data_IF_082136184761
#
_entry.id   IF_082136184761
#
_cell.length_a   1.000
_cell.length_b   1.000
_cell.length_c   1.000
_cell.angle_alpha   90.00
_cell.angle_beta   90.00
_cell.angle_gamma   90.00
#
_symmetry.space_group_name_H-M   'P 1'
#
loop_
_entity.id
_entity.type
_entity.pdbx_description
1 polymer ?
#
# COMPACT_ATOMS: atom_id res chain seq x y z
N UNK A 1 -23.54 12.98 12.95
CA UNK A 1 -22.89 12.91 11.83
C UNK A 1 -21.78 13.60 10.97
N UNK A 2 -20.53 13.30 11.57
CA UNK A 2 -19.80 13.92 11.21
C UNK A 2 -19.37 13.75 9.27
N UNK A 3 -19.00 14.29 8.55
CA UNK A 3 -18.45 14.37 7.07
C UNK A 3 -17.44 13.42 6.68
N UNK A 4 -17.49 12.90 5.84
CA UNK A 4 -16.31 11.67 5.40
C UNK A 4 -14.75 12.15 5.60
N UNK A 5 -14.01 12.37 6.15
CA UNK A 5 -12.42 12.53 6.10
C UNK A 5 -12.20 13.09 5.00
N UNK A 6 -12.08 14.51 4.95
CA UNK A 6 -11.84 15.37 4.02
C UNK A 6 -10.34 15.19 3.71
N UNK A 7 -9.31 14.43 2.77
CA UNK A 7 -8.58 14.89 2.30
C UNK A 7 -8.32 16.42 2.75
N UNK A 8 -6.93 16.50 3.23
CA UNK A 8 -6.52 17.63 3.04
C UNK A 8 -5.51 17.81 1.90
N UNK A 9 -5.69 17.71 1.03
CA UNK A 9 -4.69 17.87 -0.64
C UNK A 9 -4.06 19.09 -0.55
N UNK A 10 -4.28 20.19 0.56
CA UNK A 10 -3.15 21.43 0.64
C UNK A 10 -1.85 21.08 1.71
N UNK A 11 -1.75 19.44 1.97
CA UNK A 11 -0.91 19.02 2.99
C UNK A 11 -0.06 18.33 2.00
N UNK A 12 -1.26 16.91 1.93
CA UNK A 12 -0.22 15.94 0.81
C UNK A 12 -1.58 15.82 -0.17
N UNK A 13 -0.80 15.32 -1.49
CA UNK A 13 -1.35 14.44 -2.43
C UNK A 13 -0.82 13.63 -2.94
N UNK A 14 -1.28 12.29 -3.04
CA UNK A 14 -1.08 11.13 -3.47
C UNK A 14 -2.05 10.26 -4.91
N UNK A 15 -1.12 9.72 -5.75
CA UNK A 15 -1.43 9.35 -6.88
C UNK A 15 -0.59 8.06 -7.03
N UNK A 16 -1.59 7.41 -8.00
CA UNK A 16 -0.70 5.75 -8.55
C UNK A 16 0.04 6.14 -10.02
N UNK A 17 0.52 5.06 -10.04
CA UNK A 17 1.18 4.96 -11.39
C UNK A 17 1.55 3.44 -12.01
N UNK A 18 0.57 2.85 -12.52
CA UNK A 18 0.59 1.22 -12.74
C UNK A 18 0.54 0.91 -14.21
N UNK A 19 0.90 0.13 -14.91
CA UNK A 19 1.57 -0.55 -16.21
C UNK A 19 -0.15 -1.38 -16.57
N UNK A 20 -1.23 -1.00 -16.95
CA UNK A 20 -2.19 -2.26 -17.31
C UNK A 20 -2.20 -3.72 -17.46
N UNK A 21 -0.69 -3.42 -18.43
CA UNK A 21 -0.54 -4.96 -18.93
C UNK A 21 1.02 -5.07 -18.18
N UNK A 22 1.64 -6.20 -17.85
CA UNK A 22 2.52 -6.36 -17.17
C UNK A 22 3.12 -7.73 -17.02
N UNK A 23 4.33 -8.26 -17.48
CA UNK A 23 4.77 -9.85 -17.90
C UNK A 23 5.06 -10.43 -16.56
N UNK A 24 4.89 -12.18 -16.44
CA UNK A 24 4.86 -12.66 -15.79
C UNK A 24 6.85 -12.33 -15.06
N UNK A 25 7.59 -12.40 -16.13
CA UNK A 25 8.51 -12.14 -15.60
C UNK A 25 8.75 -10.67 -14.49
N UNK A 26 8.17 -10.05 -14.66
CA UNK A 26 8.15 -8.96 -13.44
C UNK A 26 7.88 -9.38 -11.94
N UNK A 27 7.80 -10.51 -11.73
CA UNK A 27 7.48 -11.70 -10.51
C UNK A 27 6.87 -10.71 -9.61
N UNK A 28 5.56 -10.80 -10.17
CA UNK A 28 4.28 -10.04 -9.78
C UNK A 28 3.72 -8.52 -10.57
N UNK A 29 2.76 -7.91 -9.65
CA UNK A 29 2.63 -6.95 -10.28
C UNK A 29 3.00 -5.62 -9.74
N UNK A 30 3.69 -4.72 -10.44
CA UNK A 30 4.79 -3.77 -9.91
C UNK A 30 3.77 -2.80 -10.25
N UNK A 31 3.64 -1.50 -9.29
CA UNK A 31 2.70 -0.10 -9.00
C UNK A 31 3.66 0.57 -7.92
N UNK A 32 3.46 1.91 -8.90
CA UNK A 32 3.88 3.00 -8.22
C UNK A 32 3.28 3.71 -7.46
N UNK A 33 3.37 3.89 -5.85
CA UNK A 33 2.62 5.27 -5.02
C UNK A 33 3.09 6.51 -4.80
N UNK A 34 3.00 7.64 -5.64
CA UNK A 34 3.58 8.99 -5.31
C UNK A 34 2.53 9.64 -4.66
N UNK A 35 4.25 10.28 -3.93
CA UNK A 35 3.37 11.06 -2.32
C UNK A 35 4.19 12.71 -2.59
N UNK A 36 2.87 13.42 -3.16
CA UNK A 36 3.39 14.97 -3.20
C UNK A 36 3.56 15.43 -1.70
N UNK A 37 4.21 15.71 -0.68
CA UNK A 37 4.39 17.00 -0.04
C UNK A 37 3.89 18.40 -0.34
N UNK A 38 2.72 18.71 -0.62
CA UNK A 38 2.61 20.32 -1.01
C UNK A 38 2.65 21.02 0.35
N UNK A 39 3.06 20.89 1.67
CA UNK A 39 2.96 21.74 2.48
C UNK A 39 4.17 22.38 2.67
N UNK A 40 4.48 23.58 3.27
CA UNK A 40 5.55 24.71 3.98
C UNK A 40 6.79 24.37 5.01
N UNK A 41 6.66 22.82 5.22
CA UNK A 41 7.36 22.34 6.09
C UNK A 41 7.53 20.45 5.85
N UNK A 42 8.43 20.08 5.98
CA UNK A 42 8.66 18.45 6.12
C UNK A 42 7.79 18.15 6.97
N UNK A 43 7.69 16.25 6.14
CA UNK A 43 6.29 15.25 7.17
C UNK A 43 7.10 14.41 7.40
N UNK A 44 6.76 13.27 7.99
CA UNK A 44 7.01 12.07 8.34
C UNK A 44 5.77 11.20 8.32
N UNK A 45 5.41 10.29 7.36
CA UNK A 45 4.51 9.39 7.11
C UNK A 45 4.84 8.16 7.36
N UNK A 46 3.83 7.70 8.07
CA UNK A 46 4.31 6.39 8.72
C UNK A 46 4.08 5.59 7.27
N UNK A 47 4.93 4.38 6.98
CA UNK A 47 5.71 3.62 5.87
C UNK A 47 4.37 3.27 4.95
N UNK A 48 4.29 3.85 3.60
CA UNK A 48 3.10 3.76 2.86
C UNK A 48 2.87 2.35 2.63
N UNK A 49 4.40 1.37 2.19
CA UNK A 49 4.19 -0.20 2.17
C UNK A 49 3.70 -0.63 3.48
N UNK A 50 3.78 -0.54 4.24
CA UNK A 50 3.30 -1.11 5.65
C UNK A 50 1.61 -0.34 5.58
N UNK A 51 1.23 0.79 5.70
CA UNK A 51 0.19 1.25 5.87
C UNK A 51 -0.93 0.97 4.71
N UNK A 52 -0.81 0.90 3.22
CA UNK A 52 -1.21 -0.15 2.11
C UNK A 52 -1.91 -1.58 2.22
N UNK A 53 -3.60 -0.79 2.24
CA UNK A 53 -4.77 -1.71 1.92
C UNK A 53 -4.81 -1.97 0.25
N UNK A 54 -5.13 -3.18 -0.05
CA UNK A 54 -5.21 -3.77 -1.19
C UNK A 54 -6.38 -4.66 -1.30
N UNK A 55 -7.39 -4.43 -2.46
CA UNK A 55 -8.18 -5.12 -3.09
C UNK A 55 -7.88 -6.05 -4.16
N UNK A 56 -7.23 -7.22 -4.57
CA UNK A 56 -7.00 -7.58 -5.98
C UNK A 56 -7.97 -8.79 -6.19
N UNK A 57 -8.54 -8.09 -7.28
CA UNK A 57 -9.60 -9.38 -7.75
C UNK A 57 -9.58 -9.90 -9.20
N UNK A 58 -9.41 -11.58 -8.64
CA UNK A 58 -9.67 -12.41 -9.91
C UNK A 58 -10.27 -12.21 -11.32
N UNK A 59 -10.09 -13.03 -12.15
CA UNK A 59 -11.31 -12.94 -13.12
C UNK A 59 -12.53 -13.64 -12.80
N UNK A 60 -12.39 -14.10 -11.87
CA UNK A 60 -13.89 -14.97 -10.92
C UNK A 60 -14.97 -13.74 -10.34
N UNK A 61 -13.79 -12.54 -9.77
CA UNK A 61 -14.91 -11.67 -9.14
C UNK A 61 -14.25 -11.77 -7.28
N UNK A 62 -13.15 -12.65 -7.36
CA UNK A 62 -12.63 -12.98 -6.14
C UNK A 62 -12.00 -12.21 -5.09
N UNK A 63 -11.60 -11.43 -4.11
CA UNK A 63 -10.95 -10.86 -3.69
C UNK A 63 -9.58 -11.78 -3.16
N UNK A 64 -8.48 -12.12 -3.73
CA UNK A 64 -7.25 -12.49 -3.65
C UNK A 64 -5.83 -12.08 -2.64
N UNK A 65 -6.66 -10.90 -2.86
CA UNK A 65 -4.99 -10.15 -1.68
C UNK A 65 -5.28 -10.37 -0.41
N UNK A 66 -4.11 -10.48 0.37
CA UNK A 66 -3.70 -11.05 1.66
C UNK A 66 -3.79 -9.42 2.35
N UNK A 67 -5.14 -9.61 3.30
CA UNK A 67 -5.51 -8.40 4.26
C UNK A 67 -3.83 -8.03 5.14
N UNK A 68 -4.04 -6.66 5.15
CA UNK A 68 -3.08 -5.84 5.49
C UNK A 68 -3.54 -5.56 7.53
N UNK A 69 -3.08 -6.43 8.27
CA UNK A 69 -3.61 -5.82 9.50
C UNK A 69 -2.56 -4.62 9.86
N UNK A 70 -1.97 -3.61 9.19
CA UNK A 70 -0.69 -2.67 10.09
C UNK A 70 -1.97 -1.42 10.48
N UNK A 71 -3.15 -1.64 10.18
CA UNK A 71 -4.07 -0.46 10.82
C UNK A 71 -4.72 -1.15 12.73
N UNK A 72 -4.91 -2.68 12.82
CA UNK A 72 -5.15 -2.74 14.24
C UNK A 72 -4.16 -2.76 15.06
N UNK A 73 -4.86 -1.91 16.07
CA UNK A 73 -3.97 -1.58 17.69
C UNK A 73 -3.24 -3.09 18.11
N UNK A 74 -2.04 -2.37 18.31
CA UNK A 74 -1.33 -3.89 18.88
C UNK A 74 -0.74 -3.13 20.01
N UNK A 75 -1.07 -4.06 20.69
CA UNK A 75 -0.75 -3.66 22.39
C UNK A 75 0.38 -4.76 22.76
N UNK A 76 1.79 -4.39 22.09
CA UNK A 76 2.83 -4.73 22.39
C UNK A 76 3.80 -4.61 23.22
N UNK A 77 4.06 -5.11 24.12
CA UNK A 77 5.27 -4.27 25.39
C UNK A 77 5.98 -4.50 24.76
N UNK A 78 6.89 -5.34 23.57
CA UNK A 78 8.06 -4.45 23.16
C UNK A 78 7.79 -3.57 21.86
N UNK A 79 8.46 -2.50 22.41
CA UNK A 79 8.09 -0.98 21.68
C UNK A 79 8.72 -1.17 20.35
N UNK A 80 9.15 -1.88 19.81
CA UNK A 80 9.68 -2.31 18.88
C UNK A 80 9.23 -2.54 17.24
N UNK A 81 8.99 -1.38 16.34
CA UNK A 81 8.64 -1.30 15.36
C UNK A 81 9.02 -2.65 14.38
N UNK A 82 7.70 -3.05 13.47
CA UNK A 82 8.06 -4.15 12.80
C UNK A 82 7.06 -4.21 11.86
N UNK A 83 7.71 -4.15 9.95
CA UNK A 83 6.93 -4.10 9.12
C UNK A 83 5.97 -5.38 9.12
N UNK A 84 4.49 -5.32 8.70
CA UNK A 84 3.49 -5.90 8.52
C UNK A 84 2.49 -6.48 7.35
N UNK A 85 2.69 -5.51 6.58
CA UNK A 85 1.97 -5.96 4.94
C UNK A 85 2.28 -6.68 4.29
N UNK A 86 2.02 -8.08 4.22
CA UNK A 86 2.07 -9.35 3.63
C UNK A 86 1.74 -9.55 2.10
N UNK A 87 0.59 -8.48 1.33
CA UNK A 87 0.12 -8.35 0.41
C UNK A 87 1.34 -7.55 -0.80
N UNK A 88 1.79 -6.54 0.09
CA UNK A 88 2.49 -5.54 -0.61
C UNK A 88 3.73 -5.48 -0.21
N UNK A 89 4.79 -5.61 -1.16
CA UNK A 89 6.26 -5.29 -1.26
C UNK A 89 6.74 -3.87 -1.27
N UNK A 90 8.01 -3.20 -0.71
CA UNK A 90 8.66 -2.49 -1.20
C UNK A 90 9.72 -2.75 -1.93
N UNK A 91 10.10 -2.05 -2.91
CA UNK A 91 10.86 -2.93 -4.17
C UNK A 91 12.14 -0.94 -3.80
N UNK A 92 11.82 -0.26 -3.96
CA UNK A 92 12.51 0.88 -4.14
C UNK A 92 11.73 2.22 -4.05
N UNK A 93 12.57 3.12 -3.08
CA UNK A 93 12.05 4.53 -2.61
C UNK A 93 13.03 5.37 -3.37
N UNK A 94 12.36 6.43 -4.17
CA UNK A 94 12.66 8.05 -4.49
C UNK A 94 12.67 8.99 -4.04
N UNK A 95 13.55 10.01 -3.17
CA UNK A 95 12.93 10.98 -3.18
C UNK A 95 13.64 12.29 -4.11
N UNK A 96 13.01 13.10 -4.81
CA UNK A 96 12.87 14.18 -5.45
C UNK A 96 13.68 13.31 -6.68
N UNK A 97 13.42 12.20 -7.13
CA UNK A 97 14.34 11.42 -8.27
C UNK A 97 15.48 10.63 -7.99
N UNK A 98 16.23 10.92 -6.42
CA UNK A 98 17.09 9.67 -6.28
C UNK A 98 16.63 9.05 -5.47
N UNK A 99 17.47 7.81 -5.36
CA UNK A 99 16.73 6.30 -4.75
C UNK A 99 17.49 6.27 -3.31
N UNK A 100 16.54 5.91 -2.56
CA UNK A 100 17.11 5.98 -1.30
C UNK A 100 17.33 4.00 -0.75
N UNK A 101 19.24 4.24 -0.54
CA UNK A 101 19.34 2.98 0.06
C UNK A 101 18.68 2.70 1.47
N UNK A 102 17.39 2.88 1.65
CA UNK A 102 17.16 2.58 3.08
C UNK A 102 16.48 0.72 2.77
N UNK A 103 16.20 0.00 4.25
CA UNK A 103 15.61 -0.72 4.07
C UNK A 103 14.45 -0.46 4.62
N UNK A 104 13.30 -0.21 3.85
CA UNK A 104 11.84 0.00 3.83
C UNK A 104 11.42 -0.63 4.41
N UNK A 105 11.65 -2.02 4.64
CA UNK A 105 11.11 -2.83 5.74
C UNK A 105 11.70 -2.55 7.69
N UNK A 106 12.42 -1.78 7.84
CA UNK A 106 13.21 -1.26 8.76
C UNK A 106 12.82 0.11 9.09
N UNK A 107 11.77 0.41 8.28
CA UNK A 107 11.73 1.66 8.63
C UNK A 107 10.09 2.19 9.11
N UNK A 108 9.75 2.79 10.20
CA UNK A 108 8.14 2.85 10.91
C UNK A 108 7.88 4.54 9.89
N UNK A 109 8.81 5.19 9.78
CA UNK A 109 7.79 6.33 9.28
C UNK A 109 9.18 7.00 7.77
N UNK A 110 8.68 7.82 6.65
CA UNK A 110 9.22 8.32 5.78
C UNK A 110 9.18 9.54 5.70
N UNK A 111 10.39 10.19 5.89
CA UNK A 111 10.51 11.83 5.77
C UNK A 111 10.03 12.31 4.11
N UNK A 112 9.37 13.04 3.74
CA UNK A 112 9.54 13.52 2.85
C UNK A 112 9.53 15.30 2.89
N UNK A 113 10.57 15.76 2.44
CA UNK A 113 10.85 17.26 2.47
C UNK A 113 9.57 18.26 1.94
N UNK A 114 9.72 19.31 2.31
CA UNK A 114 9.06 20.23 1.61
C UNK A 114 9.36 20.48 0.59
N UNK A 115 7.69 20.53 -0.38
CA UNK A 115 7.66 20.72 -1.84
C UNK A 115 8.42 19.68 -2.75
N UNK A 116 8.00 18.11 -2.19
CA UNK A 116 9.04 17.38 -2.40
C UNK A 116 8.37 15.93 -2.90
N UNK A 117 8.40 15.14 -3.74
CA UNK A 117 8.04 13.77 -4.29
C UNK A 117 8.91 12.51 -3.43
N UNK A 118 8.21 11.99 -3.18
CA UNK A 118 7.87 10.57 -2.88
C UNK A 118 7.98 9.60 -3.81
N UNK A 119 8.22 8.67 -4.65
CA UNK A 119 8.13 7.73 -5.07
C UNK A 119 8.37 6.35 -4.60
N UNK A 120 6.86 5.49 -4.24
CA UNK A 120 7.53 4.22 -3.70
C UNK A 120 7.26 3.02 -4.59
N UNK A 121 8.03 2.02 -5.30
CA UNK A 121 7.88 1.43 -5.73
C UNK A 121 7.39 -0.07 -5.12
N UNK A 122 6.56 -0.70 -5.39
CA UNK A 122 5.76 -1.60 -4.96
C UNK A 122 5.37 -2.52 -5.86
N UNK A 123 5.20 -4.11 -4.90
CA UNK A 123 4.99 -5.54 -5.53
C UNK A 123 4.08 -6.31 -4.97
N UNK A 124 3.06 -6.63 -5.79
CA UNK A 124 1.78 -7.66 -5.17
C UNK A 124 2.47 -8.90 -5.92
N UNK A 125 2.88 -9.46 -5.39
CA UNK A 125 3.72 -11.09 -5.54
C UNK A 125 2.96 -12.10 -5.18
N UNK A 126 2.59 -12.38 -3.99
CA UNK A 126 1.94 -13.39 -2.89
C UNK A 126 0.30 -13.10 -2.93
N UNK A 127 -0.45 -14.04 -2.99
CA UNK A 127 -1.82 -13.78 -2.72
C UNK A 127 -2.19 -15.47 -2.26
N UNK A 128 -3.55 -14.97 -1.69
CA UNK A 128 -4.13 -15.82 -1.08
C UNK A 128 -4.44 -16.76 -2.43
N UNK A 129 -4.62 -18.27 -1.50
CA UNK A 129 -5.23 -19.24 -2.59
C UNK A 129 -7.07 -18.98 -2.61
N UNK A 130 -7.75 -18.85 -3.65
CA UNK A 130 -8.90 -18.36 -3.40
C UNK A 130 -9.79 -19.36 -4.75
N UNK A 131 -10.69 -20.52 -4.32
CA UNK A 131 -11.26 -21.06 -5.44
C UNK A 131 -12.18 -20.70 -5.13
N UNK A 132 -13.47 -20.25 -3.85
CA UNK A 132 -14.47 -20.46 -4.14
C UNK A 132 -14.59 -18.80 -3.60
N UNK A 133 -15.91 -18.76 -2.90
CA UNK A 133 -16.04 -17.45 -1.86
C UNK A 133 -15.92 -17.51 -1.05
N UNK A 134 -16.23 -19.08 -0.13
CA UNK A 134 -15.72 -19.17 1.19
C UNK A 134 -14.51 -18.71 1.71
N UNK A 135 -13.91 -19.41 0.79
CA UNK A 135 -12.17 -18.84 0.99
C UNK A 135 -11.51 -17.55 0.76
N UNK A 136 -12.24 -16.92 0.71
CA UNK A 136 -12.15 -14.88 1.04
C UNK A 136 -12.11 -14.71 2.59
N UNK A 137 -13.57 -15.40 2.78
CA UNK A 137 -13.64 -14.78 4.27
C UNK A 137 -13.36 -15.88 5.23
N UNK A 138 -12.63 -16.90 4.78
CA UNK A 138 -11.83 -18.02 5.66
C UNK A 138 -10.63 -17.50 6.22
N UNK A 139 -10.68 -16.58 7.64
CA UNK A 139 -9.33 -16.20 8.38
C UNK A 139 -8.12 -17.77 8.51
N UNK A 140 -8.85 -18.95 8.37
CA UNK A 140 -7.45 -19.66 8.55
C UNK A 140 -6.92 -20.26 6.85
N UNK A 141 -7.67 -20.19 5.90
CA UNK A 141 -7.30 -20.03 4.99
C UNK A 141 -6.60 -18.81 4.37
N UNK A 142 -6.32 -17.48 5.12
CA UNK A 142 -5.59 -16.62 4.78
C UNK A 142 -4.01 -17.22 4.42
N UNK A 143 -3.59 -18.17 4.95
CA UNK A 143 -2.25 -18.70 5.08
C UNK A 143 -1.28 -19.20 3.98
N UNK A 144 -2.15 -20.04 2.67
CA UNK A 144 -1.57 -20.86 1.89
C UNK A 144 -1.56 -19.52 0.93
N UNK A 145 -0.22 -19.35 0.96
CA UNK A 145 0.01 -17.88 -0.09
C UNK A 145 0.62 -18.71 -1.34
N UNK A 146 -0.18 -18.53 -2.61
CA UNK A 146 0.58 -18.95 -3.62
C UNK A 146 1.25 -17.66 -4.90
N UNK A 147 2.13 -18.04 -5.46
CA UNK A 147 2.59 -16.96 -6.32
C UNK A 147 1.02 -16.26 -7.28
N UNK A 148 1.27 -15.26 -8.06
CA UNK A 148 0.47 -14.53 -8.62
C UNK A 148 0.50 -15.32 -10.12
N UNK A 149 -0.43 -16.14 -10.28
CA UNK A 149 -1.07 -16.79 -11.58
C UNK A 149 -0.63 -15.64 -12.83
N UNK A 150 -0.61 -16.25 -14.25
CA UNK A 150 -1.51 -15.41 -14.73
C UNK A 150 -2.71 -15.17 -15.18
N UNK A 151 -3.37 -13.93 -15.72
CA UNK A 151 -4.67 -13.43 -15.94
C UNK A 151 -5.10 -11.79 -15.78
N UNK A 152 -6.16 -11.79 -15.87
CA UNK A 152 -7.19 -10.46 -16.17
C UNK A 152 -7.41 -10.34 -14.09
N UNK A 153 -7.04 -9.07 -14.04
CA UNK A 153 -7.28 -8.59 -12.20
C UNK A 153 -7.86 -7.08 -12.68
N UNK A 154 -8.74 -7.11 -11.27
CA UNK A 154 -9.35 -5.43 -10.79
C UNK A 154 -8.41 -5.33 -9.09
N UNK A 155 -7.31 -4.18 -9.66
CA UNK A 155 -6.95 -3.35 -8.28
C UNK A 155 -7.80 -2.14 -7.65
N UNK A 156 -7.67 -2.29 -6.22
CA UNK A 156 -7.99 -1.10 -5.41
C UNK A 156 -7.30 -0.96 -4.73
N UNK A 157 -6.63 0.64 -4.34
CA UNK A 157 -5.95 0.49 -2.91
C UNK A 157 -6.44 1.70 -2.42
N UNK A 158 -5.94 1.42 -1.13
CA UNK A 158 -6.32 2.59 0.05
C UNK A 158 -5.31 2.99 0.88
N UNK A 159 -5.11 4.05 1.13
CA UNK A 159 -3.97 4.03 1.75
C UNK A 159 -4.31 6.14 2.76
N UNK A 160 -4.41 5.13 4.13
CA UNK A 160 -4.32 6.46 5.17
C UNK A 160 -2.80 6.73 5.41
N UNK A 161 -2.58 8.67 4.86
CA UNK A 161 -1.75 9.11 5.73
C UNK A 161 -1.82 9.37 6.66
N UNK A 162 -0.53 9.13 7.95
CA UNK A 162 -0.40 9.26 9.51
C UNK A 162 0.98 9.97 9.36
N UNK A 163 0.63 11.30 9.64
CA UNK A 163 2.10 12.11 10.23
C UNK A 163 2.50 11.43 11.30
N UNK A 164 3.35 11.44 12.09
CA UNK A 164 3.99 10.88 13.00
C UNK A 164 4.00 12.39 13.81
N UNK A 165 3.75 13.90 13.52
CA UNK A 165 3.21 14.23 14.47
C UNK A 165 1.65 14.65 15.38
N UNK A 166 0.44 13.83 14.59
CA UNK A 166 -0.90 13.32 14.81
C UNK A 166 -1.04 12.04 14.92
N UNK A 167 -0.12 11.12 15.30
CA UNK A 167 -0.07 9.62 15.72
C UNK A 167 -0.96 9.79 16.63
N UNK A 168 -0.11 10.44 17.57
CA UNK A 168 -0.43 10.99 19.01
C UNK A 168 -1.80 11.25 19.34
N UNK A 169 -2.82 11.68 17.92
CA UNK A 169 -4.34 12.46 18.18
C UNK A 169 -5.19 11.65 17.61
N UNK A 170 -4.50 10.54 16.70
CA UNK A 170 -5.43 8.97 15.97
C UNK A 170 -6.10 10.01 14.50
N UNK A 171 -4.96 11.13 14.05
CA UNK A 171 -5.52 11.85 13.48
C UNK A 171 -4.92 11.24 12.15
N UNK A 172 -5.90 11.15 10.95
CA UNK A 172 -4.52 11.21 9.29
C UNK A 172 -5.34 12.68 8.68
N UNK A 173 -3.57 12.88 8.31
CA UNK A 173 -3.39 14.34 7.27
C UNK A 173 -3.83 14.32 5.79
N UNK A 174 -4.34 13.02 5.41
CA UNK A 174 -4.36 12.71 3.80
C UNK A 174 -4.88 11.10 4.26
N UNK A 175 -5.90 10.68 3.04
CA UNK A 175 -6.50 9.92 2.59
C UNK A 175 -6.38 9.45 1.08
N UNK A 176 -6.06 8.01 0.74
CA UNK A 176 -6.04 7.83 -0.98
C UNK A 176 -6.94 6.75 -1.23
N UNK A 177 -7.91 6.75 -2.14
CA UNK A 177 -8.32 5.61 -2.66
C UNK A 177 -8.49 5.68 -4.28
N UNK A 178 -7.60 4.47 -5.03
CA UNK A 178 -7.49 4.54 -6.25
C UNK A 178 -9.12 4.56 -6.78
N UNK A 179 -9.32 4.88 -8.20
CA UNK A 179 -10.42 4.18 -8.91
C UNK A 179 -9.97 2.81 -9.19
N UNK A 180 -10.85 1.63 -9.45
CA UNK A 180 -10.68 -0.13 -10.11
C UNK A 180 -10.06 0.09 -10.88
N UNK A 181 -8.64 -0.94 -11.09
CA UNK A 181 -7.84 -0.52 -11.72
C UNK A 181 -7.78 -2.14 -12.30
N UNK A 182 -7.93 -2.03 -14.60
CA UNK A 182 -7.88 -3.59 -14.83
C UNK A 182 -6.06 -3.31 -15.19
N UNK A 183 -6.06 -4.84 -14.92
CA UNK A 183 -4.58 -5.41 -15.01
C UNK A 183 -4.31 -5.95 -15.52
N UNK A 184 -3.84 -6.67 -17.03
CA UNK A 184 -3.34 -7.91 -17.31
C UNK A 184 -2.03 -8.15 -16.94
N UNK A 185 -2.14 -9.29 -16.08
CA UNK A 185 -0.55 -9.74 -15.91
C UNK A 185 -0.31 -11.22 -16.54
N UNK A 186 0.96 -11.20 -17.69
CA UNK A 186 1.00 -12.29 -18.10
C UNK A 186 1.39 -12.43 -19.53
N UNK A 187 1.24 -13.29 -20.40
CA UNK A 187 0.96 -12.95 -21.42
C UNK A 187 -0.46 -12.42 -22.44
#
# INVERSE_FOLDING_TARGET
MESPLTTNKNIVTVSTAINAKQTVSSNGIHFILIVKNNSGKAIAIKNIADQLSVALYNERGLNIAIPNDALLEIHRADRKWKFRSESVYPDALYINGKEEKTDLKMLEYIAIPVNSICKMHLIIKRVKHVETPYNVDNWYLKKPTINLASGKYKLRMWLPIISNEQNKSRGFVASFESPMIDIGYGK
#
